data_IF_555221195661
#
_entry.id   IF_555221195661
#
_cell.length_a   1.000
_cell.length_b   1.000
_cell.length_c   1.000
_cell.angle_alpha   90.00
_cell.angle_beta   90.00
_cell.angle_gamma   90.00
#
_symmetry.space_group_name_H-M   'P 1'
#
loop_
_entity.id
_entity.type
_entity.pdbx_description
1 polymer ?
#
# COMPACT_ATOMS: atom_id res chain seq x y z
N UNK A 1 31.47 22.47 -10.19
CA UNK A 1 30.61 21.42 -9.59
C UNK A 1 31.24 21.78 -7.99
N UNK A 2 32.73 21.14 -8.01
CA UNK A 2 33.09 21.05 -6.52
C UNK A 2 32.84 19.68 -6.10
N UNK A 3 31.76 18.15 -6.76
CA UNK A 3 31.25 17.50 -5.84
C UNK A 3 32.15 16.27 -4.97
N UNK A 4 31.89 16.63 -3.79
CA UNK A 4 32.52 15.70 -2.67
C UNK A 4 32.90 14.65 -2.73
N UNK A 5 33.78 14.06 -3.15
CA UNK A 5 34.28 12.43 -3.79
C UNK A 5 33.37 10.81 -2.83
N UNK A 6 32.46 11.63 -1.79
CA UNK A 6 32.01 11.44 -0.46
C UNK A 6 30.57 10.79 -1.38
N UNK A 7 30.52 11.65 -1.78
CA UNK A 7 28.94 11.75 -2.18
C UNK A 7 28.56 10.53 -3.69
N UNK A 8 29.92 10.49 -4.13
CA UNK A 8 30.17 9.17 -4.93
C UNK A 8 29.62 7.16 -4.44
N UNK A 9 30.27 7.41 -3.08
CA UNK A 9 29.37 6.51 -2.31
C UNK A 9 28.62 5.21 -2.48
N UNK A 10 28.64 4.42 -2.58
CA UNK A 10 27.00 3.63 -2.68
C UNK A 10 26.49 4.49 -1.49
N UNK A 11 26.45 4.58 -0.43
CA UNK A 11 25.42 4.93 0.61
C UNK A 11 24.61 6.35 0.44
N UNK A 12 25.45 7.08 -0.48
CA UNK A 12 24.61 8.85 -0.99
C UNK A 12 23.93 8.25 -2.70
N UNK A 13 24.70 7.55 -3.11
CA UNK A 13 24.01 7.10 -4.44
C UNK A 13 22.70 6.43 -4.02
N UNK A 14 22.40 5.37 -3.15
CA UNK A 14 21.28 4.46 -2.61
C UNK A 14 20.29 5.37 -1.64
N UNK A 15 20.56 6.54 -1.35
CA UNK A 15 19.98 7.56 -0.37
C UNK A 15 18.72 7.90 -1.09
N UNK A 16 17.87 8.21 -0.20
CA UNK A 16 16.13 8.73 -0.88
C UNK A 16 16.56 10.59 -0.85
N UNK A 17 17.76 10.85 -0.13
CA UNK A 17 17.97 12.03 -0.38
C UNK A 17 18.83 12.35 0.01
N UNK A 18 19.56 13.81 -0.04
CA UNK A 18 20.38 14.42 1.34
C UNK A 18 20.12 16.09 0.69
N UNK A 19 21.54 16.41 1.85
CA UNK A 19 21.39 17.94 1.30
C UNK A 19 22.59 18.21 2.02
N UNK A 20 23.65 19.41 1.07
CA UNK A 20 24.98 19.46 1.48
C UNK A 20 25.20 20.95 0.69
N UNK A 21 26.23 21.78 0.87
CA UNK A 21 26.58 23.08 0.60
C UNK A 21 27.73 23.47 1.14
N UNK A 22 28.63 24.03 0.32
CA UNK A 22 30.17 24.63 0.55
C UNK A 22 30.13 25.99 0.13
N UNK A 23 30.58 26.77 1.16
CA UNK A 23 30.16 28.64 0.93
C UNK A 23 32.12 29.02 0.82
N UNK A 24 32.33 30.01 0.20
CA UNK A 24 33.80 30.51 0.47
C UNK A 24 33.41 31.76 0.82
N UNK A 25 34.11 32.52 1.48
CA UNK A 25 34.10 34.02 1.77
C UNK A 25 35.35 35.00 1.49
N UNK A 26 35.19 35.40 1.24
CA UNK A 26 36.12 36.82 0.78
C UNK A 26 36.74 37.51 2.00
N UNK A 27 37.99 37.82 2.26
CA UNK A 27 38.50 38.42 3.15
C UNK A 27 37.81 39.92 3.73
N UNK A 28 37.03 40.37 2.82
CA UNK A 28 35.96 41.73 3.44
C UNK A 28 34.73 40.94 3.99
N UNK A 29 34.57 39.22 4.18
CA UNK A 29 33.42 38.30 4.63
C UNK A 29 32.12 38.20 3.66
N UNK A 30 32.16 38.73 2.30
CA UNK A 30 30.95 38.58 1.63
C UNK A 30 31.28 37.49 1.08
N UNK A 31 30.23 36.84 0.46
CA UNK A 31 30.05 35.69 -0.29
C UNK A 31 30.49 35.38 -1.40
N UNK A 32 31.66 34.84 -1.59
CA UNK A 32 32.33 35.00 -3.15
C UNK A 32 31.93 33.57 -4.21
N UNK A 33 31.72 32.84 -3.55
CA UNK A 33 31.03 31.99 -4.11
C UNK A 33 30.54 30.65 -3.17
N UNK A 34 28.76 30.26 -3.46
CA UNK A 34 28.20 28.94 -2.62
C UNK A 34 28.36 27.89 -3.92
N UNK A 35 28.03 26.43 -3.18
CA UNK A 35 28.01 25.35 -3.87
C UNK A 35 26.96 24.74 -3.31
N UNK A 36 25.87 24.34 -4.01
CA UNK A 36 24.83 23.29 -3.03
C UNK A 36 25.07 22.13 -3.68
N UNK A 37 24.81 20.93 -3.12
CA UNK A 37 24.66 19.15 -3.53
C UNK A 37 22.97 18.95 -3.08
N UNK A 38 22.36 18.87 -3.22
CA UNK A 38 20.94 17.68 -3.20
C UNK A 38 20.56 16.66 -4.40
N UNK A 39 20.08 15.78 -3.43
CA UNK A 39 19.12 14.27 -3.76
C UNK A 39 18.15 14.81 -3.49
N UNK A 40 17.01 14.41 -4.32
CA UNK A 40 15.26 13.80 -4.01
C UNK A 40 15.10 12.75 -4.53
N UNK A 41 14.09 11.74 -4.15
CA UNK A 41 13.70 10.95 -5.02
C UNK A 41 12.07 11.18 -5.27
N UNK A 42 11.57 10.62 -6.50
CA UNK A 42 9.77 10.54 -6.81
C UNK A 42 9.65 9.36 -7.54
N UNK A 43 8.97 8.58 -6.21
CA UNK A 43 8.07 7.50 -7.49
C UNK A 43 6.71 7.62 -7.96
N UNK A 44 6.96 7.76 -9.21
CA UNK A 44 5.68 7.35 -9.97
C UNK A 44 4.82 6.42 -10.36
N UNK A 45 3.61 6.05 -10.07
CA UNK A 45 2.65 4.86 -9.80
C UNK A 45 2.16 4.97 -11.46
N UNK A 46 2.21 3.85 -12.08
CA UNK A 46 0.47 4.06 -13.22
C UNK A 46 -0.48 4.30 -12.49
N UNK A 47 -1.52 5.21 -12.83
CA UNK A 47 -3.20 5.61 -12.48
C UNK A 47 -3.60 4.15 -12.43
N UNK A 48 -3.69 3.33 -13.32
CA UNK A 48 -4.19 1.63 -13.56
C UNK A 48 -4.25 0.74 -12.33
N UNK A 49 -3.23 1.24 -11.40
CA UNK A 49 -3.11 0.07 -10.14
C UNK A 49 -2.42 -0.94 -10.75
N UNK A 50 -1.84 -1.22 -12.13
CA UNK A 50 -0.73 -1.96 -12.56
C UNK A 50 0.76 -2.27 -11.67
N UNK A 51 1.56 -3.34 -11.19
CA UNK A 51 2.45 -3.25 -11.31
C UNK A 51 3.73 -2.11 -11.62
N UNK A 52 3.68 -1.43 -12.39
CA UNK A 52 4.42 -0.59 -13.49
C UNK A 52 4.46 0.73 -12.36
N UNK A 53 5.91 1.14 -12.09
CA UNK A 53 6.52 1.82 -11.67
C UNK A 53 7.52 2.61 -12.27
N UNK A 54 7.86 3.84 -12.01
CA UNK A 54 8.74 4.23 -12.26
C UNK A 54 9.73 5.56 -10.89
N UNK A 55 11.27 4.91 -10.35
CA UNK A 55 11.33 6.06 -10.29
C UNK A 55 12.16 7.23 -10.46
N UNK A 56 12.04 8.25 -10.09
CA UNK A 56 12.37 9.63 -10.21
C UNK A 56 13.43 9.57 -9.72
N UNK A 57 14.96 9.66 -10.09
CA UNK A 57 16.11 9.80 -8.54
C UNK A 57 17.06 11.26 -9.22
N UNK A 58 16.72 12.11 -9.02
CA UNK A 58 16.97 13.34 -9.34
C UNK A 58 18.28 14.44 -8.12
N UNK A 59 19.67 14.56 -8.71
CA UNK A 59 20.65 14.98 -7.98
C UNK A 59 21.08 16.18 -8.78
N UNK A 60 20.78 17.60 -7.73
CA UNK A 60 21.18 18.43 -8.43
C UNK A 60 22.60 18.97 -7.63
N UNK A 61 23.05 19.82 -8.87
CA UNK A 61 24.57 20.78 -7.79
C UNK A 61 24.37 21.73 -8.59
N UNK A 62 24.15 22.80 -7.77
CA UNK A 62 24.08 24.58 -8.04
C UNK A 62 25.94 24.70 -7.57
N UNK A 63 26.10 25.61 -8.81
CA UNK A 63 27.35 26.87 -8.64
C UNK A 63 26.65 28.12 -8.46
N UNK A 64 26.90 28.71 -7.49
CA UNK A 64 26.88 30.69 -7.54
C UNK A 64 27.52 31.29 -7.16
N UNK A 65 28.41 31.99 -8.01
CA UNK A 65 28.86 33.60 -7.92
C UNK A 65 28.10 34.72 -8.23
N UNK A 66 29.02 35.63 -7.92
CA UNK A 66 28.30 36.71 -7.94
C UNK A 66 27.67 37.41 -9.42
N UNK A 67 27.68 36.88 -10.32
CA UNK A 67 27.17 37.60 -11.01
C UNK A 67 26.34 36.00 -11.92
N UNK A 68 26.61 35.00 -11.81
CA UNK A 68 25.96 33.85 -12.45
C UNK A 68 25.58 32.79 -11.09
N UNK A 69 24.38 32.23 -11.69
CA UNK A 69 23.96 30.76 -11.07
C UNK A 69 24.15 29.71 -11.85
N UNK A 70 24.61 28.57 -11.66
CA UNK A 70 24.86 27.53 -12.88
C UNK A 70 24.22 25.91 -11.99
N UNK A 71 22.86 25.63 -12.72
CA UNK A 71 22.30 23.89 -11.81
C UNK A 71 22.50 22.63 -12.89
N UNK A 72 23.12 21.99 -12.46
CA UNK A 72 23.56 20.87 -13.03
C UNK A 72 22.73 19.62 -12.65
N UNK A 73 21.44 19.54 -13.27
CA UNK A 73 20.36 18.43 -12.95
C UNK A 73 20.66 17.37 -13.86
N UNK A 74 20.65 16.27 -12.99
CA UNK A 74 21.23 14.31 -13.55
C UNK A 74 20.03 14.03 -12.72
N UNK A 75 19.66 13.32 -13.67
CA UNK A 75 18.14 12.37 -13.55
C UNK A 75 16.78 13.27 -13.83
N UNK A 76 17.09 13.98 -14.71
CA UNK A 76 15.99 14.87 -15.02
C UNK A 76 14.95 14.63 -16.55
N UNK A 77 14.22 13.92 -15.65
CA UNK A 77 12.72 13.21 -16.55
C UNK A 77 12.13 14.31 -17.41
N UNK A 78 11.31 13.90 -18.41
CA UNK A 78 11.04 14.95 -19.75
C UNK A 78 9.84 15.52 -18.31
N UNK A 79 9.03 14.78 -17.42
CA UNK A 79 7.98 15.86 -16.62
C UNK A 79 8.57 16.80 -16.19
N UNK A 80 10.01 15.86 -15.25
CA UNK A 80 10.32 17.33 -14.98
C UNK A 80 10.84 18.61 -15.09
N UNK A 81 11.61 18.17 -16.82
CA UNK A 81 11.87 19.03 -17.62
C UNK A 81 10.80 20.10 -18.16
N UNK A 82 9.75 19.87 -18.20
CA UNK A 82 8.69 20.28 -18.43
C UNK A 82 8.00 21.18 -16.88
N UNK A 83 7.84 20.67 -15.98
CA UNK A 83 7.45 21.73 -15.09
C UNK A 83 8.75 22.67 -14.58
N UNK A 84 9.54 22.32 -14.43
CA UNK A 84 10.98 23.29 -14.56
C UNK A 84 10.98 24.53 -15.36
N UNK A 85 10.59 24.41 -16.57
CA UNK A 85 10.57 25.62 -17.62
C UNK A 85 8.68 26.28 -17.19
N UNK A 86 7.93 25.45 -16.82
CA UNK A 86 6.83 26.52 -16.13
C UNK A 86 7.04 26.82 -15.21
N UNK A 87 7.86 26.71 -14.02
CA UNK A 87 8.44 27.17 -12.95
C UNK A 87 9.64 28.64 -13.09
N UNK A 88 10.48 28.73 -14.36
CA UNK A 88 11.29 29.30 -15.23
C UNK A 88 10.45 30.26 -15.55
N UNK A 89 9.46 30.18 -16.25
CA UNK A 89 8.74 31.06 -16.92
C UNK A 89 8.02 32.48 -16.04
N UNK A 90 7.10 31.58 -15.01
CA UNK A 90 6.37 31.89 -13.83
C UNK A 90 7.40 32.80 -12.84
N UNK A 91 8.76 32.30 -12.50
CA UNK A 91 9.81 33.00 -11.81
C UNK A 91 10.89 34.27 -12.54
N UNK A 92 10.99 34.02 -13.57
CA UNK A 92 11.64 34.51 -14.39
C UNK A 92 11.88 35.76 -14.05
N UNK A 93 10.61 36.91 -14.47
CA UNK A 93 10.55 38.54 -14.01
C UNK A 93 10.81 38.60 -12.36
N UNK A 94 10.64 37.87 -11.39
CA UNK A 94 10.44 38.31 -10.00
C UNK A 94 12.03 38.34 -9.68
N UNK A 95 12.34 37.51 -9.81
CA UNK A 95 13.98 37.72 -8.66
C UNK A 95 15.21 37.14 -9.47
N UNK A 96 16.15 38.18 -8.80
CA UNK A 96 17.29 38.91 -9.80
C UNK A 96 18.53 37.45 -10.02
N UNK A 97 18.91 36.46 -10.65
CA UNK A 97 19.53 35.25 -10.99
C UNK A 97 20.89 35.73 -9.94
N UNK A 98 20.77 37.07 -9.37
CA UNK A 98 22.38 37.46 -8.36
C UNK A 98 22.33 36.88 -7.34
N UNK A 99 21.37 36.51 -6.48
CA UNK A 99 20.80 36.30 -5.13
C UNK A 99 21.63 35.03 -5.05
N UNK A 100 21.95 34.48 -4.25
CA UNK A 100 22.25 33.39 -3.59
C UNK A 100 21.15 32.55 -3.51
N UNK A 101 21.04 31.12 -3.78
CA UNK A 101 19.83 30.14 -3.93
C UNK A 101 18.70 30.44 -4.49
N UNK A 102 18.16 31.79 -5.44
CA UNK A 102 17.58 32.19 -6.19
C UNK A 102 17.01 31.11 -7.32
N UNK A 103 18.16 30.31 -8.08
CA UNK A 103 17.90 29.07 -8.79
C UNK A 103 16.92 28.33 -8.10
N UNK A 104 16.75 28.20 -6.61
CA UNK A 104 16.95 26.71 -5.73
C UNK A 104 14.89 26.76 -6.09
N UNK A 105 14.12 28.37 -6.39
CA UNK A 105 13.15 28.46 -6.04
C UNK A 105 12.30 27.61 -7.33
N UNK A 106 12.37 27.91 -8.32
CA UNK A 106 11.71 27.47 -9.80
C UNK A 106 11.87 26.04 -9.44
N UNK A 107 13.26 25.92 -8.79
CA UNK A 107 13.66 23.81 -9.24
C UNK A 107 12.91 23.28 -7.88
N UNK A 108 12.10 24.04 -6.99
CA UNK A 108 11.81 23.31 -5.61
C UNK A 108 10.22 23.40 -5.95
N UNK A 109 9.94 23.83 -6.85
CA UNK A 109 8.46 24.20 -7.73
C UNK A 109 8.34 23.29 -8.61
N UNK A 110 9.24 22.94 -9.36
CA UNK A 110 9.09 21.53 -10.15
C UNK A 110 9.32 20.33 -9.31
N UNK A 111 9.84 20.47 -8.24
CA UNK A 111 9.89 19.21 -7.41
C UNK A 111 8.58 18.92 -7.03
N UNK A 112 8.09 19.83 -5.97
CA UNK A 112 6.74 20.16 -5.79
C UNK A 112 5.90 19.17 -6.90
N UNK A 113 5.45 20.00 -7.87
CA UNK A 113 5.11 19.43 -8.55
C UNK A 113 5.11 17.85 -9.31
N UNK A 114 6.44 17.44 -9.22
CA UNK A 114 6.38 15.90 -9.39
C UNK A 114 5.94 15.20 -7.74
N UNK A 115 6.14 15.43 -6.89
CA UNK A 115 5.96 15.34 -5.70
C UNK A 115 4.24 15.27 -5.54
N UNK A 116 3.84 16.18 -6.06
CA UNK A 116 2.00 16.25 -5.88
C UNK A 116 1.72 15.10 -6.89
N UNK A 117 2.45 15.23 -8.19
CA UNK A 117 1.84 14.15 -8.96
C UNK A 117 1.75 12.49 -8.80
N UNK A 118 2.77 12.62 -7.75
CA UNK A 118 3.02 10.87 -7.00
C UNK A 118 1.91 10.43 -5.90
N UNK A 119 1.53 11.90 -5.19
CA UNK A 119 1.08 11.80 -4.04
C UNK A 119 -0.66 11.83 -4.25
N UNK A 120 -1.09 12.35 -5.73
CA UNK A 120 -2.13 12.43 -6.59
C UNK A 120 -2.18 10.42 -7.00
N UNK A 121 -1.45 10.07 -7.98
CA UNK A 121 -1.29 8.98 -8.28
C UNK A 121 -2.08 7.86 -7.42
N UNK A 122 -1.44 7.99 -6.18
CA UNK A 122 -1.64 7.22 -5.17
C UNK A 122 -2.86 6.98 -4.69
N UNK A 123 -3.28 8.70 -4.41
CA UNK A 123 -5.00 8.78 -3.91
C UNK A 123 -5.98 7.72 -5.32
N UNK A 124 -5.62 8.32 -6.46
CA UNK A 124 -5.89 7.78 -7.30
C UNK A 124 -6.33 6.41 -7.38
N UNK A 125 -5.56 5.57 -7.44
CA UNK A 125 -5.22 4.03 -6.75
C UNK A 125 -6.03 3.71 -5.67
N UNK A 126 -6.04 4.17 -4.24
CA UNK A 126 -6.67 4.08 -3.17
C UNK A 126 -8.43 4.68 -3.02
N UNK A 127 -9.06 5.59 -3.57
CA UNK A 127 -9.83 5.93 -3.93
C UNK A 127 -10.99 4.82 -4.84
N UNK A 128 -9.74 3.97 -5.95
CA UNK A 128 -10.33 3.25 -6.93
C UNK A 128 -10.72 1.83 -5.81
N UNK A 129 -10.00 1.61 -5.04
CA UNK A 129 -10.11 0.28 -4.15
C UNK A 129 -11.40 1.02 -2.89
N UNK A 130 -11.38 2.06 -2.61
CA UNK A 130 -12.69 2.18 -1.40
C UNK A 130 -13.91 2.17 -2.33
N UNK A 131 -13.92 2.36 -3.68
CA UNK A 131 -15.13 2.38 -4.31
C UNK A 131 -15.48 0.50 -5.17
N UNK A 132 -14.45 -0.06 -4.94
CA UNK A 132 -14.61 -1.07 -5.45
C UNK A 132 -15.42 -2.13 -4.49
N UNK A 133 -16.20 -3.12 -4.71
CA UNK A 133 -16.71 -3.96 -4.10
C UNK A 133 -15.95 -4.78 -3.11
N UNK A 134 -15.76 -5.06 -1.90
CA UNK A 134 -14.83 -6.07 -1.16
C UNK A 134 -14.79 -7.08 -1.47
N UNK A 135 -15.50 -8.00 -2.28
CA UNK A 135 -15.68 -9.42 -2.55
C UNK A 135 -14.63 -9.46 -3.97
N UNK A 136 -14.16 -8.32 -4.41
CA UNK A 136 -14.27 -8.26 -5.90
C UNK A 136 -12.46 -8.18 -6.37
N UNK A 137 -12.00 -7.40 -5.39
CA UNK A 137 -10.38 -6.76 -4.95
C UNK A 137 -9.88 -8.34 -5.31
N UNK A 138 -8.62 -8.09 -5.63
CA UNK A 138 -7.63 -9.16 -5.66
C UNK A 138 -6.57 -8.15 -4.45
N UNK A 139 -6.43 -9.03 -3.59
CA UNK A 139 -5.34 -8.85 -2.35
C UNK A 139 -4.04 -8.07 -2.86
N UNK A 140 -3.67 -8.65 -3.82
CA UNK A 140 -2.49 -8.14 -4.51
C UNK A 140 -2.14 -7.16 -4.33
N UNK A 141 -3.28 -6.29 -6.10
CA UNK A 141 -3.39 -4.71 -5.94
C UNK A 141 -3.79 -4.03 -4.67
N UNK A 142 -3.93 -4.29 -3.48
CA UNK A 142 -4.25 -3.81 -2.35
C UNK A 142 -2.74 -3.56 -1.68
N UNK A 143 -1.79 -5.00 -1.54
CA UNK A 143 -0.48 -4.79 -1.47
C UNK A 143 0.21 -4.24 -2.32
N UNK A 144 -0.32 -4.37 -3.15
CA UNK A 144 0.84 -3.28 -4.26
C UNK A 144 0.71 -1.85 -4.31
N UNK A 145 -0.68 -0.88 -3.92
CA UNK A 145 -1.08 -0.09 -3.69
C UNK A 145 -0.70 0.49 -1.76
N UNK A 146 -0.17 -0.15 -1.48
CA UNK A 146 0.02 -0.24 0.14
C UNK A 146 1.68 0.01 0.10
N UNK A 147 2.32 -0.83 -0.78
CA UNK A 147 4.40 -0.31 -0.86
C UNK A 147 4.40 0.45 -1.92
N UNK A 148 3.02 1.27 -2.69
CA UNK A 148 3.29 2.29 -3.29
C UNK A 148 3.10 3.57 -2.54
N UNK A 149 1.86 3.51 -1.86
CA UNK A 149 1.50 4.42 -0.60
C UNK A 149 2.72 5.22 0.48
N UNK A 150 2.95 3.44 0.52
CA UNK A 150 4.57 3.61 1.74
C UNK A 150 5.88 4.61 1.37
N UNK A 151 6.34 4.09 -0.23
CA UNK A 151 7.65 4.74 -0.65
C UNK A 151 7.13 6.20 -0.93
N UNK A 152 6.26 6.47 -1.56
CA UNK A 152 6.04 8.00 -1.97
C UNK A 152 5.88 8.74 -0.44
N UNK A 153 5.20 7.99 0.60
CA UNK A 153 5.30 8.76 1.60
C UNK A 153 6.37 8.77 2.47
N UNK A 154 7.35 7.67 2.33
CA UNK A 154 9.13 7.94 2.63
C UNK A 154 9.91 8.94 1.76
N UNK A 155 9.85 8.89 0.14
CA UNK A 155 10.39 9.71 -0.42
C UNK A 155 9.73 11.26 -0.08
N UNK A 156 8.45 11.38 0.15
CA UNK A 156 8.00 12.83 0.58
C UNK A 156 8.37 13.32 1.82
N UNK A 157 8.96 12.30 3.12
CA UNK A 157 9.30 12.96 4.08
C UNK A 157 10.83 13.26 3.85
N UNK A 158 11.71 12.55 3.37
CA UNK A 158 12.53 12.77 2.83
C UNK A 158 12.97 14.22 2.27
N UNK A 159 12.30 13.89 1.10
CA UNK A 159 12.03 15.50 0.23
C UNK A 159 11.89 17.03 1.23
N UNK A 160 11.46 16.59 1.90
CA UNK A 160 10.46 17.83 2.82
C UNK A 160 11.85 17.91 4.01
N UNK A 161 12.28 16.95 4.78
CA UNK A 161 13.80 17.55 5.02
C UNK A 161 14.51 18.06 4.63
N UNK A 162 15.16 17.56 3.41
CA UNK A 162 16.21 17.94 2.29
C UNK A 162 15.51 19.50 1.94
N UNK A 163 14.60 20.17 1.49
CA UNK A 163 14.09 21.29 1.23
C UNK A 163 14.08 22.32 2.68
N UNK A 164 13.99 21.72 3.83
CA UNK A 164 13.95 22.59 5.08
C UNK A 164 15.21 22.50 5.20
N UNK A 165 16.31 21.78 4.92
CA UNK A 165 17.67 22.19 5.61
C UNK A 165 18.10 23.21 4.46
N UNK A 166 17.66 23.38 3.29
CA UNK A 166 18.21 24.28 2.32
C UNK A 166 17.55 25.55 2.56
N UNK A 167 16.41 25.58 2.95
CA UNK A 167 15.89 26.84 3.39
C UNK A 167 16.48 27.57 4.78
N UNK A 168 16.87 26.55 6.05
CA UNK A 168 17.64 26.88 7.16
C UNK A 168 18.68 27.36 6.45
N UNK A 169 19.36 26.99 5.45
CA UNK A 169 20.57 27.58 5.27
C UNK A 169 20.69 29.27 4.81
N UNK A 170 19.62 29.16 3.74
CA UNK A 170 19.23 30.02 3.23
C UNK A 170 19.23 31.20 4.34
N UNK A 171 18.21 31.48 5.49
CA UNK A 171 18.01 32.04 6.77
C UNK A 171 19.19 31.92 6.94
N UNK A 172 20.17 31.24 7.14
CA UNK A 172 21.67 31.66 8.32
C UNK A 172 22.06 32.30 7.42
N UNK A 173 22.07 32.12 5.81
CA UNK A 173 23.55 33.39 5.02
C UNK A 173 23.09 34.49 5.08
N UNK A 174 21.26 34.99 5.06
CA UNK A 174 21.12 36.24 5.50
C UNK A 174 21.11 36.81 6.46
N UNK A 175 20.92 35.72 7.21
CA UNK A 175 21.15 36.77 8.65
C UNK A 175 23.04 37.28 8.72
N UNK A 176 23.73 35.82 8.38
CA UNK A 176 25.14 36.21 8.19
C UNK A 176 25.34 37.70 7.86
N UNK A 177 24.56 37.85 6.15
CA UNK A 177 25.22 39.01 5.65
C UNK A 177 24.26 39.89 5.98
N UNK A 178 23.41 40.55 6.67
CA UNK A 178 22.75 41.47 7.93
C UNK A 178 23.76 41.93 8.76
N UNK A 179 25.04 41.00 9.20
CA UNK A 179 26.20 41.88 10.28
C UNK A 179 27.01 42.16 9.33
N UNK A 180 27.28 42.35 7.89
CA UNK A 180 28.20 43.03 7.56
C UNK A 180 27.97 44.19 6.66
N UNK A 181 27.02 44.67 6.08
CA UNK A 181 26.62 45.29 5.21
C UNK A 181 25.11 45.51 4.92
N UNK A 182 24.85 46.86 5.26
CA UNK A 182 22.80 46.79 3.94
C UNK A 182 23.55 45.99 2.85
N UNK A 183 21.81 45.31 2.69
CA UNK A 183 21.85 44.70 0.97
C UNK A 183 20.56 45.01 0.48
N UNK A 184 19.77 44.57 -0.01
CA UNK A 184 18.28 45.09 -0.79
C UNK A 184 17.39 44.26 -0.04
N UNK A 185 17.20 44.55 1.37
CA UNK A 185 16.28 44.02 2.08
C UNK A 185 14.73 42.85 1.32
N UNK A 186 14.61 43.63 0.47
CA UNK A 186 13.36 43.00 -0.53
C UNK A 186 13.44 41.92 -1.10
N UNK A 187 14.37 41.86 -1.51
CA UNK A 187 14.40 40.39 -2.65
C UNK A 187 15.29 38.95 -1.61
N UNK A 188 16.04 39.56 -0.70
CA UNK A 188 16.25 38.03 0.60
C UNK A 188 14.63 38.00 1.29
N UNK A 189 14.03 38.67 1.19
CA UNK A 189 12.80 38.44 1.70
C UNK A 189 11.78 37.72 1.75
N UNK A 190 11.17 38.17 -0.38
CA UNK A 190 11.07 37.60 -1.47
C UNK A 190 11.59 36.17 -1.07
N UNK A 191 12.55 35.76 -1.76
CA UNK A 191 13.29 34.50 -1.84
C UNK A 191 12.64 33.68 -0.41
N UNK A 192 12.80 34.26 0.57
CA UNK A 192 12.26 33.29 2.29
C UNK A 192 10.99 33.25 1.90
N UNK A 193 9.88 33.87 1.65
CA UNK A 193 8.57 33.77 1.37
C UNK A 193 8.41 32.64 0.35
N UNK A 194 8.91 32.63 -0.55
CA UNK A 194 8.69 32.13 -1.44
C UNK A 194 9.12 30.17 -1.39
N UNK A 195 10.75 30.00 -0.80
CA UNK A 195 10.88 28.76 -0.13
C UNK A 195 10.08 28.61 1.34
N UNK A 196 9.54 29.29 2.14
CA UNK A 196 8.56 29.26 3.02
C UNK A 196 7.38 28.22 2.67
N UNK A 197 6.37 29.35 1.21
CA UNK A 197 5.61 28.77 0.75
C UNK A 197 5.75 27.09 0.19
N UNK A 198 6.89 26.89 -0.28
CA UNK A 198 7.26 25.85 -0.97
C UNK A 198 6.81 24.67 0.02
N UNK A 199 7.88 25.01 1.10
CA UNK A 199 8.19 23.86 2.21
C UNK A 199 6.35 23.67 2.91
N UNK A 200 5.82 24.73 2.87
CA UNK A 200 4.61 24.65 3.75
C UNK A 200 3.59 23.55 2.53
N UNK A 201 3.71 23.62 1.20
CA UNK A 201 3.08 22.98 0.54
C UNK A 201 3.71 21.63 0.56
N UNK A 202 4.88 21.01 0.32
CA UNK A 202 5.60 19.87 0.45
C UNK A 202 5.13 18.90 1.90
N UNK A 203 5.02 19.84 2.86
CA UNK A 203 4.11 19.20 4.66
C UNK A 203 2.93 19.30 4.34
N UNK A 204 2.09 20.03 3.25
CA UNK A 204 0.71 19.76 2.72
C UNK A 204 0.50 18.36 2.34
N UNK A 205 1.17 17.70 1.41
CA UNK A 205 0.88 16.93 0.69
C UNK A 205 1.41 15.75 1.29
N UNK A 206 2.96 15.96 2.36
CA UNK A 206 2.97 14.77 3.19
C UNK A 206 1.94 14.20 3.97
N UNK A 207 1.16 15.15 4.90
CA UNK A 207 0.20 14.97 5.42
C UNK A 207 -1.05 14.23 4.59
N UNK A 208 -1.73 14.73 3.47
CA UNK A 208 -2.17 13.40 2.08
C UNK A 208 -1.66 12.34 2.55
N UNK A 209 0.01 12.38 2.08
CA UNK A 209 0.42 11.06 1.50
C UNK A 209 -0.07 9.75 2.89
N UNK A 210 0.22 10.59 4.06
CA UNK A 210 0.49 10.07 5.14
C UNK A 210 -1.41 9.37 5.59
N UNK A 211 -2.60 10.07 5.23
CA UNK A 211 -3.72 10.42 5.08
C UNK A 211 -4.01 8.67 3.68
N UNK A 212 -3.58 8.93 2.80
CA UNK A 212 -3.89 7.95 2.00
C UNK A 212 -3.34 6.59 2.04
N UNK A 213 -1.77 6.60 2.58
CA UNK A 213 -1.74 5.40 3.70
C UNK A 213 -2.32 5.07 4.66
N UNK A 214 -2.83 5.49 5.59
CA UNK A 214 -3.62 5.24 7.04
C UNK A 214 -5.29 4.75 5.96
N UNK A 215 -5.65 5.33 4.99
CA UNK A 215 -7.21 5.01 4.65
C UNK A 215 -6.93 3.60 3.74
N UNK A 216 -5.72 3.02 3.33
CA UNK A 216 -5.82 2.31 2.51
C UNK A 216 -5.03 1.06 3.40
N UNK A 217 -4.47 1.29 4.36
CA UNK A 217 -4.55 0.31 5.82
C UNK A 217 -5.48 -0.02 6.37
N UNK A 218 -6.49 0.74 6.11
CA UNK A 218 -8.05 0.20 7.05
C UNK A 218 -9.08 -0.21 6.10
N UNK A 219 -8.66 -0.19 4.56
CA UNK A 219 -9.78 -0.69 3.59
C UNK A 219 -8.81 -2.19 3.42
N UNK A 220 -7.74 -2.35 3.53
CA UNK A 220 -7.00 -3.92 3.93
C UNK A 220 -7.07 -4.66 4.87
N UNK A 221 -7.67 -3.76 6.53
CA UNK A 221 -8.70 -4.50 7.27
C UNK A 221 -9.57 -4.90 7.89
N UNK A 222 -10.33 -3.86 6.67
CA UNK A 222 -11.78 -4.55 6.55
C UNK A 222 -12.05 -5.34 5.70
N UNK A 223 -11.07 -5.30 4.64
CA UNK A 223 -11.04 -6.68 3.54
C UNK A 223 -11.20 -7.87 4.53
N UNK A 224 -9.80 -8.15 4.93
CA UNK A 224 -9.76 -9.60 5.87
C UNK A 224 -10.68 -9.58 6.73
N UNK A 225 -11.36 -8.76 7.69
CA UNK A 225 -12.52 -8.99 8.02
C UNK A 225 -13.85 -9.39 7.54
N UNK A 226 -14.44 -8.50 6.10
CA UNK A 226 -15.44 -9.41 5.82
C UNK A 226 -15.12 -10.78 5.27
N UNK A 227 -13.96 -11.07 4.86
CA UNK A 227 -13.39 -12.64 4.59
C UNK A 227 -13.46 -13.31 5.44
N UNK A 228 -13.36 -13.23 6.74
CA UNK A 228 -13.36 -13.83 7.87
C UNK A 228 -14.65 -14.10 8.20
N UNK A 229 -15.46 -13.32 8.47
CA UNK A 229 -16.49 -13.03 8.11
C UNK A 229 -17.65 -14.33 7.02
N UNK A 230 -17.23 -14.34 5.79
CA UNK A 230 -17.49 -14.65 4.58
C UNK A 230 -17.64 -16.07 5.19
N UNK A 231 -16.21 -16.41 5.32
CA UNK A 231 -15.59 -17.83 6.01
C UNK A 231 -16.40 -18.68 7.08
N UNK A 232 -16.46 -17.48 8.07
CA UNK A 232 -17.47 -18.10 8.95
C UNK A 232 -18.50 -18.63 8.83
N UNK A 233 -19.42 -17.79 7.93
CA UNK A 233 -20.64 -18.06 7.43
C UNK A 233 -20.78 -19.08 6.48
N UNK A 234 -19.86 -19.39 5.70
CA UNK A 234 -19.41 -20.94 5.09
C UNK A 234 -19.93 -22.29 6.19
N UNK A 235 -18.62 -22.07 6.51
CA UNK A 235 -18.47 -22.84 7.91
C UNK A 235 -19.68 -23.39 8.94
N UNK A 236 -20.37 -22.20 9.33
CA UNK A 236 -21.71 -22.30 9.80
C UNK A 236 -22.39 -23.03 8.93
N UNK A 237 -23.02 -22.43 7.44
CA UNK A 237 -23.47 -23.13 6.80
C UNK A 237 -23.49 -24.73 6.81
N UNK A 238 -21.92 -25.27 6.74
CA UNK A 238 -21.56 -26.62 6.64
C UNK A 238 -21.85 -27.07 7.96
N UNK A 239 -21.39 -26.98 8.75
CA UNK A 239 -21.81 -27.45 10.52
C UNK A 239 -23.16 -27.76 10.19
N UNK A 240 -24.11 -26.72 9.73
CA UNK A 240 -25.66 -26.36 9.83
C UNK A 240 -26.37 -27.81 8.76
N UNK A 241 -25.50 -28.31 7.94
CA UNK A 241 -25.66 -29.44 6.65
C UNK A 241 -25.50 -30.38 7.62
N UNK A 242 -24.39 -30.45 8.00
CA UNK A 242 -23.64 -31.51 8.44
C UNK A 242 -24.31 -32.31 9.92
N UNK A 243 -25.10 -31.83 10.39
CA UNK A 243 -25.80 -31.77 11.55
C UNK A 243 -27.33 -32.75 11.24
N UNK A 244 -27.76 -31.56 10.03
CA UNK A 244 -28.80 -32.36 9.51
C UNK A 244 -28.33 -33.90 9.01
N UNK A 245 -27.37 -33.65 7.98
CA UNK A 245 -27.28 -35.23 7.73
C UNK A 245 -26.71 -36.17 8.63
N UNK A 246 -26.17 -35.94 9.93
CA UNK A 246 -25.87 -36.92 11.32
C UNK A 246 -27.34 -37.20 11.98
N UNK A 247 -28.40 -36.41 11.98
CA UNK A 247 -29.46 -36.71 12.39
C UNK A 247 -29.86 -37.73 11.32
N UNK A 248 -30.14 -37.51 9.81
CA UNK A 248 -30.31 -38.64 8.94
C UNK A 248 -29.77 -40.15 9.33
N UNK A 249 -28.66 -40.12 8.97
CA UNK A 249 -27.69 -41.36 9.44
C UNK A 249 -28.01 -41.53 10.67
N UNK A 250 -28.33 -40.84 11.87
CA UNK A 250 -29.02 -41.46 13.55
C UNK A 250 -30.13 -42.32 13.13
N UNK A 251 -30.91 -41.60 12.54
CA UNK A 251 -32.18 -42.02 12.16
C UNK A 251 -32.24 -43.55 11.37
N UNK A 252 -31.37 -43.49 9.88
CA UNK A 252 -30.99 -44.99 9.45
C UNK A 252 -30.26 -46.11 10.31
N UNK A 253 -29.46 -45.54 11.12
CA UNK A 253 -28.85 -46.73 12.45
C UNK A 253 -30.13 -47.18 13.38
N UNK A 254 -30.66 -46.39 13.70
CA UNK A 254 -32.04 -46.31 14.67
C UNK A 254 -33.09 -48.17 14.06
N UNK A 255 -33.53 -47.37 12.94
CA UNK A 255 -34.19 -47.86 11.74
C UNK A 255 -33.55 -49.62 11.64
N UNK A 256 -32.16 -49.48 11.24
CA UNK A 256 -31.54 -50.99 10.76
C UNK A 256 -31.22 -51.68 12.34
N UNK A 257 -30.85 -50.98 13.29
CA UNK A 257 -30.78 -51.81 14.79
C UNK A 257 -32.45 -52.09 15.17
N UNK A 258 -33.61 -51.65 14.95
CA UNK A 258 -34.77 -52.31 14.63
C UNK A 258 -35.24 -53.25 14.23
N UNK A 259 -35.02 -52.83 12.70
CA UNK A 259 -35.44 -54.37 12.02
C UNK A 259 -34.02 -55.72 12.01
N UNK A 260 -32.82 -55.05 11.97
CA UNK A 260 -31.83 -56.28 12.13
C UNK A 260 -32.26 -58.01 12.98
N UNK A 261 -32.70 -57.62 13.99
CA UNK A 261 -33.01 -58.72 14.70
C UNK A 261 -34.76 -59.29 13.96
N UNK A 262 -35.52 -58.71 14.03
CA UNK A 262 -36.72 -59.40 13.43
C UNK A 262 -36.18 -60.27 11.50
N UNK A 263 -35.42 -59.44 10.93
CA UNK A 263 -35.21 -59.83 9.36
C UNK A 263 -33.97 -61.08 10.07
N UNK A 264 -33.37 -61.64 10.96
CA UNK A 264 -31.95 -62.69 11.13
C UNK A 264 -33.38 -63.43 11.57
N UNK A 265 -34.47 -63.74 12.52
CA UNK A 265 -35.20 -64.61 13.34
C UNK A 265 -36.29 -65.05 11.75
N UNK A 266 -36.62 -63.95 10.73
CA UNK A 266 -37.24 -64.54 9.89
C UNK A 266 -36.52 -65.50 8.77
N UNK A 267 -35.14 -65.03 8.48
CA UNK A 267 -33.65 -65.52 8.01
C UNK A 267 -34.18 -67.09 8.46
N UNK A 268 -33.89 -67.31 9.86
CA UNK A 268 -33.35 -68.61 10.34
C UNK A 268 -34.78 -69.43 10.13
N UNK A 269 -36.07 -69.01 10.33
CA UNK A 269 -37.06 -70.06 10.23
C UNK A 269 -37.29 -70.51 8.52
N UNK A 270 -37.14 -69.67 7.44
CA UNK A 270 -36.94 -69.68 6.28
C UNK A 270 -36.14 -70.37 5.69
N UNK A 271 -35.02 -71.11 6.05
CA UNK A 271 -34.20 -72.02 5.92
C UNK A 271 -34.90 -73.28 6.32
N UNK A 272 -34.23 -73.81 5.01
CA UNK A 272 -34.95 -75.62 5.08
C UNK A 272 -34.78 -76.20 6.35
N UNK A 273 -34.25 -76.29 7.79
CA UNK A 273 -35.03 -76.50 8.89
C UNK A 273 -36.13 -76.86 9.12
N UNK A 274 -37.37 -75.85 8.76
CA UNK A 274 -38.55 -75.99 9.29
C UNK A 274 -39.39 -76.32 8.07
N UNK A 275 -39.31 -77.75 7.42
CA UNK A 275 -39.78 -78.24 6.23
C UNK A 275 -41.28 -79.05 7.18
N UNK A 276 -42.12 -78.23 6.24
CA UNK A 276 -43.64 -79.36 6.45
C UNK A 276 -44.21 -79.74 5.27
N UNK A 277 -43.89 -80.92 5.64
CA UNK A 277 -44.60 -82.08 4.53
C UNK A 277 -46.17 -82.29 5.12
N UNK A 278 -47.37 -82.33 4.69
CA UNK A 278 -48.56 -82.07 4.87
C UNK A 278 -48.91 -83.98 4.69
N UNK A 279 -49.45 -84.55 5.46
CA UNK A 279 -49.75 -85.92 5.26
C UNK A 279 -50.75 -86.00 4.23
N UNK A 280 -50.18 -87.04 3.16
CA UNK A 280 -51.78 -86.87 1.75
C UNK A 280 -52.82 -87.55 2.04
N UNK A 281 -54.04 -86.63 1.74
CA UNK A 281 -55.45 -87.27 2.14
C UNK A 281 -56.11 -86.12 2.53
N UNK A 282 -56.04 -84.81 3.21
CA UNK A 282 -56.40 -83.82 3.62
C UNK A 282 -56.59 -82.77 2.98
N UNK A 283 -57.93 -82.79 2.22
CA UNK A 283 -57.82 -81.00 1.51
C UNK A 283 -58.36 -80.18 2.63
N UNK A 284 -57.20 -79.56 3.29
CA UNK A 284 -57.31 -78.32 4.66
C UNK A 284 -56.23 -77.53 4.61
N UNK A 285 -55.66 -76.57 4.35
CA UNK A 285 -55.49 -75.73 5.15
C UNK A 285 -54.52 -76.17 6.44
N UNK A 286 -53.16 -76.77 6.63
CA UNK A 286 -52.58 -77.20 8.09
C UNK A 286 -50.87 -76.43 8.40
N UNK A 287 -50.94 -75.63 9.25
CA UNK A 287 -50.52 -75.47 10.00
C UNK A 287 -49.16 -76.06 11.01
N UNK A 288 -47.82 -76.22 11.07
CA UNK A 288 -47.17 -76.84 12.21
C UNK A 288 -47.45 -76.48 13.31
N UNK A 289 -47.79 -77.48 14.40
CA UNK A 289 -48.13 -77.50 15.66
C UNK A 289 -46.53 -76.93 16.68
N UNK A 290 -45.57 -76.92 16.46
CA UNK A 290 -44.42 -75.94 16.56
C UNK A 290 -44.54 -74.63 15.88
N UNK A 291 -45.63 -74.01 15.40
CA UNK A 291 -45.94 -72.36 14.95
C UNK A 291 -45.82 -72.01 16.33
N UNK A 292 -45.98 -72.12 17.57
CA UNK A 292 -45.43 -71.18 18.81
C UNK A 292 -44.87 -70.83 18.85
N UNK A 293 -43.54 -72.02 18.71
CA UNK A 293 -41.67 -71.28 18.57
C UNK A 293 -41.91 -70.39 18.20
N UNK A 294 -42.32 -69.73 16.51
CA UNK A 294 -42.12 -68.30 16.43
C UNK A 294 -42.75 -67.24 16.85
N UNK A 295 -43.75 -67.28 17.79
CA UNK A 295 -43.69 -66.01 18.15
C UNK A 295 -43.05 -65.82 19.81
N UNK A 296 -42.56 -67.15 20.24
CA UNK A 296 -41.37 -66.92 21.50
C UNK A 296 -40.29 -65.84 21.33
N UNK A 297 -39.70 -66.59 20.08
CA UNK A 297 -38.27 -66.22 19.65
C UNK A 297 -38.45 -64.60 18.70
N UNK A 298 -39.72 -64.11 18.19
CA UNK A 298 -40.27 -63.14 17.61
C UNK A 298 -40.48 -62.01 18.50
N UNK A 299 -40.62 -62.35 19.77
CA UNK A 299 -41.39 -60.91 20.81
C UNK A 299 -40.40 -61.36 22.20
N UNK A 300 -39.00 -61.21 21.99
CA UNK A 300 -38.34 -61.28 23.25
C UNK A 300 -38.62 -59.84 23.98
#
# INVERSE_FOLDING_TARGET
>A
FQIPSHFFATVYRRSNGFFSFSEAFGQNGRLQSSYTWFRVLTKMTARDASSSYTWHEMTFCSWWVSDRCTVLCTGASSLFRGLLKDALDQTGETMPPFEPYSSHVPLIEAIVGMQDSSVWSVRDIVRGIEKANCGSLHFSMMHEAARHAIHCFETLSVTVATVEALQEQTVHLASKNKQMSEPDVGVSLQLRARMDLQVRMLRNLLLRSQSNKERLQNEIALAYNVIAQQDSQVMKRLGEAARLDSGAMRTIAVVTMAFLPPIFVSAIFSMSFFNYTPEPGRPGWSVSGKFSVYWVCTVP
#
